data_IF_067649591220
#
_entry.id   IF_067649591220
#
_cell.length_a   1.000
_cell.length_b   1.000
_cell.length_c   1.000
_cell.angle_alpha   90.00
_cell.angle_beta   90.00
_cell.angle_gamma   90.00
#
_symmetry.space_group_name_H-M   'P 1'
#
loop_
_entity.id
_entity.type
_entity.pdbx_description
1 polymer ?
#
# COMPACT_ATOMS: atom_id res chain seq x y z
N UNK A 1 20.54 1.65 -40.69
CA UNK A 1 19.86 0.89 -39.58
C UNK A 1 20.63 1.25 -38.17
N UNK A 2 21.71 1.50 -37.53
CA UNK A 2 22.16 1.95 -36.23
C UNK A 2 21.93 2.88 -36.00
N UNK A 3 21.86 4.00 -36.50
CA UNK A 3 21.23 5.69 -36.31
C UNK A 3 20.11 5.67 -35.60
N UNK A 4 19.59 4.66 -36.34
CA UNK A 4 17.41 4.76 -36.00
C UNK A 4 17.28 3.99 -34.53
N UNK A 5 17.91 2.81 -34.39
CA UNK A 5 17.91 2.28 -33.37
C UNK A 5 18.91 2.91 -32.51
N UNK A 6 19.89 3.58 -31.95
CA UNK A 6 20.34 4.75 -31.11
C UNK A 6 19.35 5.88 -31.25
N UNK A 7 18.58 6.81 -31.61
CA UNK A 7 17.39 7.23 -31.60
C UNK A 7 16.38 7.08 -30.51
N UNK A 8 15.82 5.60 -31.39
CA UNK A 8 14.81 4.92 -30.35
C UNK A 8 15.16 4.61 -28.48
N UNK A 9 16.35 4.16 -28.67
CA UNK A 9 17.15 4.21 -27.30
C UNK A 9 17.01 5.24 -26.46
N UNK A 10 17.60 6.52 -26.92
CA UNK A 10 17.85 7.14 -26.36
C UNK A 10 16.29 7.99 -26.05
N UNK A 11 15.14 7.92 -26.92
CA UNK A 11 13.80 8.40 -26.80
C UNK A 11 13.59 7.71 -25.52
N UNK A 12 13.78 6.37 -25.73
CA UNK A 12 12.76 5.45 -24.21
C UNK A 12 13.39 5.32 -23.17
N UNK A 13 14.93 5.69 -22.95
CA UNK A 13 15.61 6.63 -22.06
C UNK A 13 14.91 7.70 -21.45
N UNK A 14 14.85 8.52 -22.21
CA UNK A 14 14.65 10.03 -21.91
C UNK A 14 12.92 9.56 -20.91
N UNK A 15 12.12 9.27 -22.08
CA UNK A 15 10.83 8.68 -21.64
C UNK A 15 10.50 8.15 -20.02
N UNK A 16 11.35 7.11 -20.06
CA UNK A 16 11.49 6.43 -18.64
C UNK A 16 12.22 7.30 -17.78
N UNK A 17 13.27 7.84 -17.68
CA UNK A 17 13.46 9.24 -16.70
C UNK A 17 12.24 10.03 -16.72
N UNK A 18 11.62 10.62 -17.22
CA UNK A 18 10.66 11.52 -17.50
C UNK A 18 9.64 10.94 -16.51
N UNK A 19 9.06 9.72 -16.79
CA UNK A 19 8.19 9.54 -16.37
C UNK A 19 8.25 8.83 -14.48
N UNK A 20 9.82 8.18 -14.37
CA UNK A 20 9.83 8.61 -13.03
C UNK A 20 10.14 9.57 -12.55
N UNK A 21 10.22 10.51 -12.59
CA UNK A 21 10.47 11.65 -12.02
C UNK A 21 9.14 12.53 -11.67
N UNK A 22 8.16 11.75 -12.94
CA UNK A 22 7.22 12.64 -12.36
C UNK A 22 6.53 11.37 -11.42
N UNK A 23 6.84 10.69 -11.41
CA UNK A 23 6.22 9.36 -10.53
C UNK A 23 6.42 9.86 -9.14
N UNK A 24 7.90 10.76 -8.92
CA UNK A 24 8.17 10.93 -7.65
C UNK A 24 8.01 12.28 -7.20
N UNK A 25 7.37 13.14 -8.13
CA UNK A 25 7.72 14.13 -7.61
C UNK A 25 5.53 14.13 -7.54
N UNK A 26 4.91 13.16 -8.06
CA UNK A 26 3.61 12.86 -7.25
C UNK A 26 3.17 12.06 -6.06
N UNK A 27 4.38 11.10 -5.77
CA UNK A 27 4.57 10.51 -4.48
C UNK A 27 5.06 11.67 -3.17
N UNK A 28 6.11 12.25 -3.56
CA UNK A 28 6.28 13.44 -2.22
C UNK A 28 4.91 14.51 -2.38
N UNK A 29 4.09 15.05 -3.26
CA UNK A 29 2.91 15.81 -2.77
C UNK A 29 2.43 14.87 -2.36
N UNK A 30 1.43 13.79 -2.35
CA UNK A 30 0.56 13.02 -2.09
C UNK A 30 1.06 13.04 -0.75
N UNK A 31 2.72 12.93 -0.26
CA UNK A 31 3.52 12.67 0.86
C UNK A 31 2.78 14.60 1.65
N UNK A 32 2.82 14.90 1.14
CA UNK A 32 3.06 16.23 1.69
C UNK A 32 1.39 16.36 2.16
N UNK A 33 0.63 16.26 1.04
CA UNK A 33 -0.99 16.33 1.10
C UNK A 33 -1.08 15.34 2.45
N UNK A 34 -1.17 14.32 2.62
CA UNK A 34 -0.94 13.83 3.78
C UNK A 34 -0.77 14.49 5.17
N UNK A 35 0.56 14.99 5.44
CA UNK A 35 1.46 15.32 6.25
C UNK A 35 0.02 16.99 6.55
N UNK A 36 -0.19 17.11 5.92
CA UNK A 36 -0.84 18.29 5.63
C UNK A 36 -2.16 17.97 6.42
N UNK A 37 -2.66 17.13 6.18
CA UNK A 37 -4.56 17.09 6.32
C UNK A 37 -4.27 16.21 7.61
N UNK A 38 -3.03 15.48 8.04
CA UNK A 38 -3.44 15.02 9.47
C UNK A 38 -2.22 15.49 10.39
N UNK A 39 -2.23 16.70 10.60
CA UNK A 39 -1.05 17.27 11.25
C UNK A 39 -1.16 17.51 12.48
N UNK A 40 -2.85 17.69 12.79
CA UNK A 40 -3.25 17.37 14.06
C UNK A 40 -4.15 16.52 14.44
N UNK A 41 -4.19 15.09 13.74
CA UNK A 41 -4.58 13.70 13.86
C UNK A 41 -3.68 13.51 15.35
N UNK A 42 -4.03 13.24 16.00
CA UNK A 42 -3.38 12.17 17.77
C UNK A 42 -4.75 10.76 17.84
N UNK A 43 -3.83 9.63 17.61
CA UNK A 43 -2.69 9.24 16.84
C UNK A 43 -2.57 9.64 15.61
N UNK A 44 -1.69 9.83 15.01
CA UNK A 44 -1.40 9.84 13.82
C UNK A 44 -1.43 8.56 12.62
N UNK A 45 -2.17 8.95 11.93
CA UNK A 45 -2.22 7.76 10.75
C UNK A 45 -1.18 7.05 10.08
N UNK A 46 -0.82 5.78 9.47
CA UNK A 46 0.35 5.63 8.68
C UNK A 46 -0.55 5.28 7.21
N UNK A 47 0.59 6.40 6.33
CA UNK A 47 0.22 6.35 4.76
C UNK A 47 0.78 5.50 3.75
N UNK A 48 0.52 5.04 2.81
CA UNK A 48 1.08 4.35 2.05
C UNK A 48 0.36 4.33 0.91
N UNK A 49 1.17 4.76 -0.01
CA UNK A 49 1.20 4.91 -1.57
C UNK A 49 1.58 3.55 -2.82
N UNK A 50 0.82 3.27 -2.90
CA UNK A 50 1.09 1.85 -4.35
C UNK A 50 0.57 2.25 -5.71
N UNK A 51 0.61 1.21 -6.62
CA UNK A 51 0.60 1.10 -7.82
C UNK A 51 -0.76 0.13 -8.01
N UNK A 52 -1.94 0.12 -8.51
CA UNK A 52 -2.67 -0.85 -8.86
C UNK A 52 -3.06 -0.86 -10.52
N UNK A 53 -2.94 -2.32 -11.41
CA UNK A 53 -3.34 -1.44 -13.07
C UNK A 53 -2.41 0.04 -13.40
N UNK A 54 -1.25 0.31 -12.66
CA UNK A 54 -0.98 1.51 -12.92
C UNK A 54 -1.73 2.99 -12.91
N UNK A 55 -2.35 2.49 -11.76
CA UNK A 55 -3.70 3.85 -11.38
C UNK A 55 -3.15 3.64 -10.03
N UNK A 56 -2.55 5.55 -9.43
CA UNK A 56 -2.43 5.20 -7.69
C UNK A 56 -3.43 4.95 -7.16
N UNK A 57 -2.92 4.02 -5.57
CA UNK A 57 -3.81 3.40 -4.86
C UNK A 57 -3.03 4.25 -3.36
N UNK A 58 -3.77 4.40 -2.69
CA UNK A 58 -3.49 5.34 -1.18
C UNK A 58 -4.36 4.36 -0.27
N UNK A 59 -3.42 4.02 0.82
CA UNK A 59 -3.87 3.73 2.36
C UNK A 59 -3.67 4.30 3.13
N UNK A 60 -4.55 4.98 4.35
CA UNK A 60 -4.53 5.66 5.10
C UNK A 60 -4.91 4.25 6.38
N UNK A 61 -4.14 4.06 7.45
CA UNK A 61 -4.78 2.81 8.34
C UNK A 61 -4.49 3.69 9.58
N UNK A 62 -5.76 4.01 10.19
CA UNK A 62 -5.96 4.26 11.54
C UNK A 62 -5.27 3.28 13.01
N UNK A 63 -4.86 3.55 13.75
CA UNK A 63 -5.03 2.60 15.30
C UNK A 63 -6.27 2.13 15.68
N UNK A 64 -7.19 3.08 15.84
CA UNK A 64 -8.49 2.62 16.00
C UNK A 64 -9.68 2.95 15.12
N UNK A 65 -10.73 2.69 15.26
CA UNK A 65 -12.66 2.73 14.34
C UNK A 65 -12.26 4.22 14.91
N UNK A 66 -12.47 4.36 16.55
CA UNK A 66 -12.96 6.28 16.75
C UNK A 66 -11.92 6.69 16.07
N UNK A 67 -10.46 6.44 15.87
CA UNK A 67 -9.63 7.66 15.44
C UNK A 67 -9.77 7.85 13.93
N UNK A 68 -10.28 6.98 13.08
CA UNK A 68 -11.05 7.47 11.47
C UNK A 68 -12.04 7.87 12.00
N UNK A 69 -12.85 8.13 13.08
CA UNK A 69 -14.13 8.86 13.09
C UNK A 69 -13.63 10.40 13.38
N UNK A 70 -12.95 10.28 14.53
CA UNK A 70 -12.77 11.11 14.84
C UNK A 70 -11.66 12.69 13.71
N UNK A 71 -11.21 11.64 12.79
CA UNK A 71 -10.76 12.41 11.48
C UNK A 71 -11.14 12.64 10.58
N UNK A 72 -12.76 12.50 10.51
CA UNK A 72 -12.98 12.64 9.80
C UNK A 72 -13.52 14.03 8.31
N UNK A 73 -13.14 14.93 8.99
CA UNK A 73 -12.55 16.24 8.16
C UNK A 73 -11.38 15.95 7.47
N UNK A 74 -10.20 15.14 8.33
CA UNK A 74 -8.84 15.54 7.50
C UNK A 74 -9.23 14.77 6.85
N UNK A 75 -10.08 13.24 6.61
CA UNK A 75 -10.21 12.33 5.76
C UNK A 75 -10.97 13.18 4.60
N UNK A 76 -11.95 13.75 4.79
CA UNK A 76 -12.30 15.11 3.35
C UNK A 76 -11.55 15.51 2.89
N UNK A 77 -10.49 16.13 3.44
CA UNK A 77 -9.58 16.83 3.02
C UNK A 77 -8.62 16.38 2.29
N UNK A 78 -8.03 15.01 2.93
CA UNK A 78 -7.26 14.26 1.83
C UNK A 78 -7.47 13.97 0.49
N UNK A 79 -8.60 13.09 0.48
CA UNK A 79 -9.46 13.22 -0.66
C UNK A 79 -10.16 13.91 -1.83
N UNK A 80 -10.13 15.28 -1.19
CA UNK A 80 -10.32 16.51 -2.26
C UNK A 80 -8.96 16.70 -2.92
N UNK A 81 -7.90 16.65 -2.03
CA UNK A 81 -6.57 17.36 -2.28
C UNK A 81 -5.80 16.01 -3.23
N UNK A 82 -6.30 14.98 -2.87
CA UNK A 82 -5.66 13.17 -4.20
C UNK A 82 -6.52 13.31 -4.80
N UNK A 83 -7.98 14.44 -5.14
CA UNK A 83 -8.65 14.13 -6.58
C UNK A 83 -7.86 15.12 -7.11
N UNK A 84 -7.68 16.45 -6.40
CA UNK A 84 -6.92 17.14 -7.55
C UNK A 84 -5.07 16.89 -7.93
N UNK A 85 -4.57 16.64 -7.26
CA UNK A 85 -3.22 15.75 -7.20
C UNK A 85 -3.40 14.62 -8.20
N UNK A 86 -4.18 14.16 -8.64
CA UNK A 86 -4.51 12.72 -9.48
C UNK A 86 -5.42 12.61 -10.61
N UNK A 87 -6.36 14.22 -10.43
CA UNK A 87 -7.12 14.18 -11.73
C UNK A 87 -6.91 13.41 -13.43
N UNK A 88 -5.35 13.72 -13.77
CA UNK A 88 -5.07 13.30 -14.89
C UNK A 88 -4.29 12.16 -14.98
N UNK A 89 -4.67 11.25 -13.93
CA UNK A 89 -3.57 9.99 -13.71
C UNK A 89 -4.68 8.62 -13.93
N UNK A 90 -5.76 9.14 -14.21
CA UNK A 90 -7.11 7.72 -15.08
C UNK A 90 -6.96 7.09 -15.76
N UNK A 91 -6.45 6.15 -16.07
CA UNK A 91 -6.39 5.53 -17.45
C UNK A 91 -7.36 5.52 -18.27
N UNK A 92 -8.42 5.34 -18.53
CA UNK A 92 -9.92 5.02 -19.01
C UNK A 92 -10.92 5.96 -18.31
N UNK A 93 -10.84 6.76 -17.69
CA UNK A 93 -12.02 7.53 -16.72
C UNK A 93 -11.45 8.25 -15.55
N UNK A 94 -11.66 9.42 -15.68
CA UNK A 94 -11.42 10.38 -14.48
C UNK A 94 -10.85 9.71 -13.44
N UNK A 95 -10.03 9.77 -12.57
CA UNK A 95 -9.45 10.17 -11.41
C UNK A 95 -10.61 10.33 -10.47
N UNK A 96 -10.91 9.25 -9.55
CA UNK A 96 -11.49 9.35 -8.54
C UNK A 96 -11.02 9.12 -7.22
N UNK A 97 -11.10 9.67 -6.45
CA UNK A 97 -10.06 9.88 -4.89
C UNK A 97 -11.13 8.62 -4.14
N UNK A 98 -12.54 8.44 -4.21
CA UNK A 98 -12.96 7.74 -3.20
C UNK A 98 -12.93 6.49 -3.39
N UNK A 99 -12.03 6.18 -4.75
CA UNK A 99 -11.97 4.38 -5.18
C UNK A 99 -10.89 4.30 -5.30
N UNK A 100 -9.58 5.11 -4.75
CA UNK A 100 -7.99 5.26 -4.42
C UNK A 100 -7.94 5.00 -3.40
N UNK A 101 -8.42 6.12 -2.62
CA UNK A 101 -8.53 6.17 -1.12
C UNK A 101 -9.18 5.21 -0.51
N UNK A 102 -8.18 4.19 0.81
CA UNK A 102 -9.01 3.17 1.40
C UNK A 102 -8.41 3.73 2.81
N UNK A 103 -9.53 3.79 3.26
CA UNK A 103 -9.04 3.99 5.24
C UNK A 103 -9.56 3.13 6.06
N UNK A 104 -8.58 2.12 6.71
CA UNK A 104 -8.04 1.04 7.08
C UNK A 104 -8.29 1.39 8.99
N UNK A 105 -8.93 0.66 9.06
CA UNK A 105 -8.87 0.44 11.00
C UNK A 105 -8.71 -1.01 11.22
N UNK A 106 -8.32 -1.18 12.24
CA UNK A 106 -8.48 -2.73 13.30
C UNK A 106 -10.25 -2.81 13.21
N UNK A 107 -10.80 -3.70 13.09
CA UNK A 107 -12.14 -4.27 12.98
C UNK A 107 -11.98 -5.46 14.07
N UNK A 108 -13.09 -5.31 15.72
CA UNK A 108 -12.76 -6.06 16.86
C UNK A 108 -12.48 -7.57 16.39
N UNK A 109 -13.11 -7.95 15.11
CA UNK A 109 -12.82 -9.30 14.88
C UNK A 109 -11.32 -9.55 13.85
N UNK A 110 -10.88 -8.32 13.29
CA UNK A 110 -9.26 -8.43 13.07
C UNK A 110 -8.51 -8.53 14.55
N UNK A 111 -7.72 -10.08 14.10
CA UNK A 111 -6.57 -10.42 15.18
C UNK A 111 -5.51 -8.90 14.92
N UNK A 112 -5.33 -8.76 16.20
CA UNK A 112 -3.85 -7.90 16.04
C UNK A 112 -2.71 -8.55 15.45
N UNK A 113 -2.35 -8.73 14.23
CA UNK A 113 -1.07 -8.98 13.62
C UNK A 113 0.25 -8.72 14.53
N UNK A 114 0.46 -9.29 15.68
CA UNK A 114 1.49 -9.04 16.01
C UNK A 114 3.23 -9.73 15.30
N UNK A 115 3.37 -8.64 14.87
CA UNK A 115 4.66 -9.25 13.91
C UNK A 115 5.89 -9.47 14.98
N UNK A 116 6.12 -10.74 14.79
CA UNK A 116 7.53 -10.93 16.01
C UNK A 116 8.36 -9.67 15.67
N UNK A 117 9.23 -9.28 14.68
CA UNK A 117 10.22 -8.91 14.37
C UNK A 117 9.65 -7.71 13.21
N UNK A 118 10.62 -6.51 13.20
CA UNK A 118 10.23 -5.74 11.83
C UNK A 118 10.44 -6.07 10.95
N UNK A 119 11.94 -7.00 10.68
CA UNK A 119 11.60 -7.47 9.07
C UNK A 119 10.58 -8.23 8.67
N UNK A 120 9.37 -8.92 9.54
CA UNK A 120 8.22 -9.73 9.26
C UNK A 120 7.18 -8.74 9.00
N UNK A 121 7.45 -7.40 9.78
CA UNK A 121 6.52 -6.43 9.38
C UNK A 121 6.62 -5.93 8.15
N UNK A 122 7.66 -5.76 7.69
CA UNK A 122 7.96 -5.06 6.42
C UNK A 122 8.08 -5.85 5.11
N UNK A 123 7.74 -7.63 5.28
CA UNK A 123 7.37 -8.32 4.37
C UNK A 123 6.08 -8.74 4.12
N UNK A 124 5.56 -8.43 5.43
CA UNK A 124 3.93 -9.15 5.11
C UNK A 124 3.17 -8.19 4.21
N UNK A 125 2.59 -8.52 2.71
CA UNK A 125 1.99 -8.24 1.81
C UNK A 125 3.22 -8.48 0.82
N UNK A 126 4.80 -8.62 1.07
CA UNK A 126 5.68 -8.83 -0.31
C UNK A 126 5.48 -10.00 -0.15
N UNK A 127 6.62 -10.81 0.40
CA UNK A 127 7.31 -12.00 0.78
C UNK A 127 6.18 -13.15 1.36
N UNK A 128 6.11 -12.11 2.63
CA UNK A 128 5.07 -13.13 3.57
C UNK A 128 3.57 -12.21 2.99
N UNK A 129 2.85 -13.60 2.88
CA UNK A 129 1.33 -13.63 3.05
C UNK A 129 0.46 -13.87 4.62
N UNK A 130 -0.55 -13.04 4.87
CA UNK A 130 -1.66 -13.86 6.16
C UNK A 130 -2.59 -13.67 5.75
N UNK A 131 -3.40 -15.03 5.78
CA UNK A 131 -3.98 -15.46 5.37
C UNK A 131 -5.60 -15.34 6.73
N UNK A 132 -6.42 -14.57 6.20
CA UNK A 132 -7.58 -14.49 7.43
C UNK A 132 -8.63 -15.43 7.95
N UNK A 133 -8.58 -16.24 6.34
CA UNK A 133 -9.54 -17.58 6.97
C UNK A 133 -8.47 -18.63 7.51
N UNK A 134 -7.80 -18.20 7.59
CA UNK A 134 -6.60 -19.89 7.91
C UNK A 134 -5.75 -19.20 9.40
N UNK A 135 -6.05 -17.46 9.67
CA UNK A 135 -5.30 -17.22 10.37
C UNK A 135 -3.96 -17.48 10.65
N UNK A 136 -3.23 -17.71 9.48
CA UNK A 136 -1.69 -18.11 9.22
C UNK A 136 -1.09 -17.37 8.43
N UNK A 137 0.23 -17.11 8.44
CA UNK A 137 1.23 -17.04 7.92
C UNK A 137 1.71 -17.78 6.91
N UNK A 138 2.52 -17.64 5.25
CA UNK A 138 2.79 -18.11 4.65
C UNK A 138 3.57 -17.41 3.30
N UNK A 139 4.55 -17.96 3.35
CA UNK A 139 5.57 -17.40 2.24
C UNK A 139 4.98 -17.53 0.70
N UNK A 140 4.56 -16.19 -0.09
CA UNK A 140 4.56 -15.91 -1.32
C UNK A 140 5.16 -17.21 -2.62
N UNK A 141 4.85 -18.38 -3.04
CA UNK A 141 5.61 -18.45 -4.19
C UNK A 141 5.74 -17.12 -5.31
N UNK A 142 6.70 -17.78 -6.12
CA UNK A 142 6.59 -16.99 -7.77
C UNK A 142 5.78 -17.45 -8.51
N UNK A 143 5.21 -18.39 -8.24
CA UNK A 143 3.65 -18.75 -9.64
C UNK A 143 2.50 -18.62 -9.23
N UNK A 144 2.17 -17.24 -10.15
CA UNK A 144 -0.01 -17.07 -10.10
C UNK A 144 0.00 -18.08 -9.65
N UNK A 145 -1.12 -18.14 -8.82
CA UNK A 145 -2.32 -18.97 -8.47
C UNK A 145 -2.17 -19.46 -7.68
N UNK A 146 -0.75 -20.06 -7.03
CA UNK A 146 -0.14 -20.94 -6.26
C UNK A 146 -0.96 -20.40 -4.80
N UNK A 147 -1.74 -21.01 -3.64
CA UNK A 147 -1.58 -20.72 -2.09
C UNK A 147 0.01 -20.33 -1.77
N UNK A 148 0.24 -19.42 -1.05
CA UNK A 148 1.35 -19.43 -0.33
C UNK A 148 1.63 -20.79 0.52
N UNK A 149 2.97 -20.89 0.73
CA UNK A 149 3.32 -22.09 1.22
C UNK A 149 3.40 -21.89 3.15
N UNK A 150 2.76 -22.29 4.06
CA UNK A 150 2.27 -22.02 5.56
C UNK A 150 3.48 -22.24 6.14
N UNK A 151 4.07 -21.04 7.03
CA UNK A 151 4.97 -21.16 7.83
C UNK A 151 4.38 -20.82 8.95
N UNK A 152 5.15 -22.24 10.47
CA UNK A 152 4.47 -21.99 11.68
C UNK A 152 6.05 -21.05 12.03
N UNK A 153 7.01 -20.61 12.07
CA UNK A 153 8.16 -20.01 12.24
C UNK A 153 8.51 -18.95 11.59
N UNK A 154 8.85 -17.59 12.11
CA UNK A 154 9.04 -16.67 11.47
C UNK A 154 10.82 -16.65 10.70
N UNK A 155 11.06 -16.49 9.28
CA UNK A 155 12.25 -17.19 8.46
C UNK A 155 13.23 -15.90 9.15
N UNK A 156 12.90 -14.83 9.60
CA UNK A 156 14.20 -13.56 10.36
C UNK A 156 14.63 -14.06 11.77
N UNK A 157 13.72 -14.11 12.34
CA UNK A 157 14.11 -14.28 13.88
C UNK A 157 13.69 -15.75 14.60
N UNK A 158 13.19 -16.32 13.91
CA UNK A 158 13.02 -17.91 14.63
C UNK A 158 12.04 -18.23 15.03
N UNK A 159 11.74 -16.88 15.65
CA UNK A 159 9.96 -17.05 16.63
C UNK A 159 9.00 -17.61 15.97
N UNK A 160 8.39 -18.66 16.93
CA UNK A 160 6.67 -19.03 16.51
C UNK A 160 5.81 -17.92 16.37
N UNK A 161 4.94 -18.57 15.09
CA UNK A 161 3.77 -17.71 14.72
C UNK A 161 2.61 -18.15 15.34
N UNK A 162 1.78 -17.55 15.49
CA UNK A 162 0.64 -18.30 15.89
C UNK A 162 -0.14 -19.45 14.83
N UNK A 163 -0.33 -20.57 15.59
CA UNK A 163 -0.79 -21.53 14.94
C UNK A 163 -2.05 -20.92 13.94
N UNK A 164 -2.01 -21.63 13.33
CA UNK A 164 -4.21 -21.51 12.74
C UNK A 164 -5.10 -22.58 13.61
N UNK A 165 -6.33 -21.17 13.72
CA UNK A 165 -6.98 -21.79 14.48
C UNK A 165 -7.26 -23.16 13.87
N UNK A 166 -7.64 -24.36 14.89
CA UNK A 166 -8.49 -25.80 14.11
C UNK A 166 -9.74 -25.17 13.18
N UNK A 167 -9.55 -25.79 12.60
CA UNK A 167 -10.87 -26.36 11.82
C UNK A 167 -12.09 -26.87 12.71
N UNK A 168 -13.03 -26.76 12.91
CA UNK A 168 -14.21 -27.08 13.77
C UNK A 168 -15.22 -28.07 12.05
#
# INVERSE_FOLDING_TARGET
MTTVILLVCLLLTAYAVLARRRHVRLKAACQAAFDRCYAATTPRPVYEMSYSYGEPVFLVQFAAKDDAAAAADANRAFLAEIGELCKDRGRKRAFKAERAVFFRFPTDDEPVVQHCCDTMRAQVGRAIAYSQDAKSYGLRTSKVGTPPLAIAHCPWCGSALPPAPARD
#
